data_IF_163180893893
#
_entry.id   IF_163180893893
#
_cell.length_a   1.000
_cell.length_b   1.000
_cell.length_c   1.000
_cell.angle_alpha   90.00
_cell.angle_beta   90.00
_cell.angle_gamma   90.00
#
_symmetry.space_group_name_H-M   'P 1'
#
loop_
_entity.id
_entity.type
_entity.pdbx_description
1 polymer ?
#
# COMPACT_ATOMS: atom_id res chain seq x y z
N UNK A 1 -7.08 -13.49 -21.27
CA UNK A 1 -5.09 -13.37 -21.51
C UNK A 1 -4.50 -13.36 -20.25
N UNK A 2 -3.93 -14.53 -19.94
CA UNK A 2 -3.46 -14.47 -18.77
C UNK A 2 -1.95 -14.30 -18.39
N UNK A 3 -1.08 -14.22 -19.59
CA UNK A 3 -0.35 -13.73 -20.08
C UNK A 3 0.29 -12.53 -19.95
N UNK A 4 -0.68 -11.75 -21.00
CA UNK A 4 -0.80 -10.63 -20.88
C UNK A 4 -0.88 -9.92 -19.13
N UNK A 5 -1.97 -10.15 -18.46
CA UNK A 5 -1.79 -9.82 -17.36
C UNK A 5 -0.90 -10.01 -16.39
N UNK A 6 -0.11 -11.20 -16.49
CA UNK A 6 1.30 -11.11 -15.61
C UNK A 6 1.75 -10.10 -16.23
N UNK A 7 2.27 -9.69 -17.47
CA UNK A 7 3.42 -8.80 -18.22
C UNK A 7 2.67 -7.30 -18.04
N UNK A 8 1.50 -7.32 -17.62
CA UNK A 8 1.05 -5.83 -16.93
C UNK A 8 1.62 -5.93 -15.28
N UNK A 9 1.33 -7.02 -14.56
CA UNK A 9 1.61 -6.72 -12.84
C UNK A 9 2.99 -6.83 -12.96
N UNK A 10 3.91 -7.36 -13.87
CA UNK A 10 5.60 -7.02 -14.03
C UNK A 10 5.87 -5.83 -14.46
N UNK A 11 5.04 -5.31 -14.84
CA UNK A 11 5.37 -3.93 -15.60
C UNK A 11 5.05 -2.70 -15.10
N UNK A 12 4.19 -2.84 -13.89
CA UNK A 12 3.17 -2.11 -12.74
C UNK A 12 4.06 -1.82 -11.39
N UNK A 13 4.78 -3.30 -11.35
CA UNK A 13 5.77 -3.84 -10.07
C UNK A 13 7.30 -3.20 -10.52
N UNK A 14 7.26 -2.56 -11.65
CA UNK A 14 8.65 -2.35 -12.08
C UNK A 14 9.66 -1.20 -11.79
N UNK A 15 10.65 -1.20 -11.61
CA UNK A 15 11.62 0.10 -10.51
C UNK A 15 11.25 1.16 -11.55
N UNK A 16 11.19 1.14 -12.55
CA UNK A 16 11.40 2.43 -13.24
C UNK A 16 9.29 2.95 -12.96
N UNK A 17 8.47 2.36 -13.05
CA UNK A 17 7.45 2.33 -13.01
C UNK A 17 6.63 3.16 -11.88
N UNK A 18 7.24 2.10 -10.28
CA UNK A 18 7.09 2.78 -9.38
C UNK A 18 7.74 4.17 -8.89
N UNK A 19 8.95 3.91 -9.32
CA UNK A 19 9.70 5.10 -8.71
C UNK A 19 8.86 6.41 -9.76
N UNK A 20 8.10 6.60 -11.11
CA UNK A 20 7.87 7.36 -11.44
C UNK A 20 6.44 7.53 -10.73
N UNK A 21 5.38 6.53 -10.28
CA UNK A 21 4.74 7.16 -9.54
C UNK A 21 5.20 7.96 -8.01
N UNK A 22 5.93 7.30 -7.55
CA UNK A 22 6.24 7.89 -6.06
C UNK A 22 6.51 9.39 -6.25
N UNK A 23 7.28 9.51 -7.48
CA UNK A 23 8.40 11.18 -7.93
C UNK A 23 6.75 11.75 -8.13
N UNK A 24 5.77 11.29 -9.04
CA UNK A 24 4.70 11.99 -9.39
C UNK A 24 3.56 12.03 -8.14
N UNK A 25 3.82 11.16 -7.15
CA UNK A 25 3.03 11.74 -5.69
C UNK A 25 1.57 10.67 -6.00
N UNK A 26 1.50 9.90 -6.24
CA UNK A 26 0.53 8.72 -6.70
C UNK A 26 0.47 7.86 -5.48
N UNK A 27 1.66 7.12 -5.15
CA UNK A 27 1.70 6.17 -4.44
C UNK A 27 3.12 5.65 -3.81
N UNK A 28 3.45 5.15 -2.87
CA UNK A 28 5.01 4.71 -2.19
C UNK A 28 4.97 3.16 -2.90
N UNK A 29 6.42 3.10 -3.38
CA UNK A 29 6.64 1.70 -3.98
C UNK A 29 6.77 0.92 -3.42
N UNK A 30 6.42 -0.47 -4.06
CA UNK A 30 6.53 -1.62 -2.71
C UNK A 30 7.70 -2.40 -3.18
N UNK A 31 8.06 -2.07 -4.11
CA UNK A 31 9.57 -2.32 -5.11
C UNK A 31 10.72 -2.27 -4.34
N UNK A 32 11.81 -3.12 -3.60
CA UNK A 32 12.39 -1.99 -2.32
C UNK A 32 13.81 -1.75 -3.60
N UNK A 33 13.61 -2.14 -4.83
CA UNK A 33 14.92 -1.60 -5.40
C UNK A 33 14.22 -0.06 -5.91
N UNK A 34 13.30 0.41 -5.98
CA UNK A 34 13.00 1.86 -6.65
C UNK A 34 13.30 2.86 -5.23
N UNK A 35 14.68 3.11 -4.81
CA UNK A 35 15.09 4.07 -4.04
C UNK A 35 14.31 5.65 -4.34
N UNK A 36 13.28 6.06 -3.06
CA UNK A 36 12.84 7.25 -2.44
C UNK A 36 13.90 8.23 -2.56
N UNK A 37 14.03 9.72 -2.65
CA UNK A 37 14.75 10.53 -1.75
C UNK A 37 15.05 10.65 -0.65
N UNK A 38 15.67 11.00 0.45
CA UNK A 38 15.26 11.19 1.49
C UNK A 38 14.37 12.02 1.51
N UNK A 39 13.37 12.80 2.70
CA UNK A 39 12.56 13.81 3.21
C UNK A 39 11.41 13.65 1.82
N UNK A 40 11.13 12.81 1.05
CA UNK A 40 9.99 12.81 -0.06
C UNK A 40 8.77 12.20 0.74
N UNK A 41 7.97 12.34 0.98
CA UNK A 41 6.68 11.74 1.58
C UNK A 41 6.64 10.21 1.64
N UNK A 42 6.28 9.78 0.08
CA UNK A 42 6.49 8.68 -0.02
C UNK A 42 7.78 7.87 0.30
N UNK A 43 8.95 8.45 0.57
CA UNK A 43 10.12 7.85 1.07
C UNK A 43 9.55 6.63 2.88
N UNK A 44 9.28 5.40 2.41
CA UNK A 44 8.88 4.32 3.14
C UNK A 44 9.68 3.41 4.06
N UNK A 45 11.24 3.78 4.04
CA UNK A 45 11.91 3.25 4.79
C UNK A 45 11.57 3.38 5.63
N UNK A 46 11.30 4.24 7.01
CA UNK A 46 10.96 4.31 8.18
C UNK A 46 10.35 3.04 8.56
N UNK A 47 9.20 2.48 7.72
CA UNK A 47 7.65 2.30 7.89
C UNK A 47 8.23 0.81 7.17
N UNK A 48 8.92 0.67 6.52
CA UNK A 48 9.61 -1.06 5.91
C UNK A 48 10.50 -1.30 7.05
N UNK A 49 10.97 -0.36 7.89
CA UNK A 49 12.14 -0.92 8.95
C UNK A 49 10.99 -2.16 10.08
N UNK A 50 9.86 -1.30 10.45
CA UNK A 50 9.14 -1.77 11.43
C UNK A 50 7.70 -1.41 11.00
N UNK A 51 7.22 -2.74 10.62
CA UNK A 51 5.67 -1.98 9.43
C UNK A 51 4.70 -2.42 10.71
N UNK A 52 3.90 -2.32 10.86
CA UNK A 52 2.44 -2.13 11.12
C UNK A 52 1.85 -2.96 10.21
N UNK A 53 1.52 -4.23 9.97
CA UNK A 53 0.99 -5.05 8.87
C UNK A 53 -0.09 -5.83 9.39
N UNK A 54 -1.28 -5.42 9.26
CA UNK A 54 -2.71 -6.12 9.32
C UNK A 54 -2.67 -7.24 8.10
N UNK A 55 -2.89 -8.51 8.56
CA UNK A 55 -2.97 -9.52 7.24
C UNK A 55 -3.89 -9.39 6.65
N UNK A 56 -4.84 -9.73 5.52
CA UNK A 56 -5.34 -9.44 4.05
C UNK A 56 -6.69 -10.25 5.11
N UNK A 57 -6.28 -11.55 4.71
CA UNK A 57 -7.04 -13.11 5.59
C UNK A 57 -8.33 -11.86 7.42
N UNK A 58 -7.33 -11.53 8.00
CA UNK A 58 -7.46 -10.89 9.37
C UNK A 58 -8.58 -9.71 8.98
N UNK A 59 -7.65 -8.81 8.09
CA UNK A 59 -8.86 -7.53 7.84
C UNK A 59 -10.25 -7.91 7.57
N UNK A 60 -10.10 -8.90 6.39
CA UNK A 60 -11.29 -9.46 6.09
C UNK A 60 -12.71 -9.87 6.55
N UNK A 61 -11.99 -10.91 7.33
CA UNK A 61 -12.60 -11.61 8.76
C UNK A 61 -13.27 -10.56 9.60
N UNK A 62 -12.88 -9.25 10.03
CA UNK A 62 -13.21 -8.64 11.14
C UNK A 62 -13.25 -7.31 10.33
N UNK A 63 -13.23 -6.71 9.18
CA UNK A 63 -13.82 -5.26 8.91
C UNK A 63 -14.99 -4.80 9.38
N UNK A 64 -16.15 -5.69 8.92
CA UNK A 64 -17.22 -5.55 9.09
C UNK A 64 -17.97 -5.60 10.78
N UNK A 65 -17.55 -6.34 11.84
CA UNK A 65 -17.47 -5.92 12.61
C UNK A 65 -16.56 -4.88 13.43
N UNK A 66 -15.60 -4.32 13.30
CA UNK A 66 -14.62 -3.31 13.39
C UNK A 66 -15.58 -1.68 12.69
N UNK A 67 -16.13 -1.95 11.99
CA UNK A 67 -17.38 -0.90 11.41
C UNK A 67 -18.32 -0.25 12.51
N UNK A 68 -18.72 -1.57 12.59
CA UNK A 68 -20.18 -1.53 13.29
C UNK A 68 -19.91 -1.10 14.79
N UNK A 69 -18.54 -1.67 15.39
CA UNK A 69 -18.23 -0.70 16.56
C UNK A 69 -17.49 0.25 16.47
N UNK A 70 -17.13 0.52 15.81
CA UNK A 70 -16.84 2.27 15.30
C UNK A 70 -17.99 3.17 15.28
N UNK A 71 -18.92 2.89 14.67
CA UNK A 71 -20.30 3.53 14.23
C UNK A 71 -21.02 3.49 16.13
N UNK A 72 -20.42 2.12 16.91
CA UNK A 72 -21.53 2.44 17.56
C UNK A 72 -20.82 3.21 19.11
N UNK A 73 -19.11 3.32 18.69
CA UNK A 73 -18.51 4.47 19.75
C UNK A 73 -18.56 5.60 19.21
N UNK A 74 -18.32 5.83 18.16
CA UNK A 74 -17.94 7.24 17.03
C UNK A 74 -19.84 7.71 16.65
N UNK A 75 -20.84 7.14 16.48
CA UNK A 75 -21.79 7.57 16.18
C UNK A 75 -22.12 8.98 16.95
N UNK A 76 -22.09 9.74 16.74
CA UNK A 76 -22.96 11.04 17.38
C UNK A 76 -24.53 10.52 17.29
N UNK A 77 -25.07 10.95 18.30
CA UNK A 77 -26.63 10.60 18.40
C UNK A 77 -26.78 12.11 17.71
#
# INVERSE_FOLDING_TARGET
NKDLAYELINFWLSTEVQKKLAEAGVDAPVNAEAEIPPGHYYNIEPVTRKPIYIKPEILAAHLEEWIDEWKTRMGTG
#
